data_IF_223259005838
#
_entry.id   IF_223259005838
#
_cell.length_a   1.000
_cell.length_b   1.000
_cell.length_c   1.000
_cell.angle_alpha   90.00
_cell.angle_beta   90.00
_cell.angle_gamma   90.00
#
_symmetry.space_group_name_H-M   'P 1'
#
loop_
_entity.id
_entity.type
_entity.pdbx_description
1 polymer ?
#
# COMPACT_ATOMS: atom_id res chain seq x y z
N UNK A 1 29.19 -3.05 25.37
CA UNK A 1 29.55 -2.84 23.60
C UNK A 1 28.10 -3.38 23.27
N UNK A 2 27.53 -1.76 22.71
CA UNK A 2 26.30 -2.15 22.28
C UNK A 2 26.75 -2.21 20.42
N UNK A 3 26.69 -3.62 20.14
CA UNK A 3 26.41 -4.08 18.77
C UNK A 3 24.95 -2.91 18.31
N UNK A 4 25.68 -2.34 17.10
CA UNK A 4 24.80 -1.98 16.04
C UNK A 4 24.74 -2.50 15.02
N UNK A 5 23.71 -3.89 15.49
CA UNK A 5 23.15 -4.72 15.24
C UNK A 5 22.23 -4.50 13.62
N UNK A 6 22.30 -4.06 12.87
CA UNK A 6 21.80 -3.15 11.48
C UNK A 6 21.53 -4.62 10.95
N UNK A 7 21.34 -5.97 10.97
CA UNK A 7 20.06 -7.07 10.20
C UNK A 7 19.41 -6.21 10.14
N UNK A 8 18.96 -6.41 8.75
CA UNK A 8 17.49 -6.05 8.47
C UNK A 8 16.20 -7.11 9.17
N UNK A 9 15.60 -6.36 9.55
CA UNK A 9 14.08 -6.87 10.40
C UNK A 9 13.43 -7.87 9.33
N UNK A 10 13.54 -8.77 9.89
CA UNK A 10 12.70 -10.41 9.72
C UNK A 10 11.74 -10.36 8.87
N UNK A 11 11.68 -10.74 7.81
CA UNK A 11 10.19 -10.41 6.76
C UNK A 11 9.40 -11.05 7.57
N UNK A 12 8.20 -10.71 7.69
CA UNK A 12 7.17 -11.28 8.66
C UNK A 12 6.55 -12.47 7.79
N UNK A 13 6.22 -13.25 8.62
CA UNK A 13 6.15 -14.11 8.23
C UNK A 13 4.39 -14.57 8.36
N UNK A 14 3.10 -13.61 8.75
CA UNK A 14 2.25 -13.93 8.92
C UNK A 14 1.59 -12.59 8.68
N UNK A 15 0.10 -12.42 8.07
CA UNK A 15 -0.61 -11.58 7.88
C UNK A 15 -0.39 -10.31 9.06
N UNK A 16 -0.09 -9.16 9.04
CA UNK A 16 -0.60 -8.09 10.00
C UNK A 16 -0.96 -6.63 9.77
N UNK A 17 -1.37 -5.99 10.70
CA UNK A 17 -1.87 -4.62 10.38
C UNK A 17 -0.66 -4.16 11.37
N UNK A 18 -0.93 -2.60 11.09
CA UNK A 18 0.01 -1.87 12.08
C UNK A 18 -1.32 -1.04 13.00
N UNK A 19 -0.97 -0.34 13.92
CA UNK A 19 -1.53 0.33 15.01
C UNK A 19 -0.82 1.99 14.58
N UNK A 20 -1.83 2.81 15.41
CA UNK A 20 -1.28 4.32 15.26
C UNK A 20 0.26 4.30 15.79
N UNK A 21 0.51 3.80 16.77
CA UNK A 21 2.07 4.12 17.78
C UNK A 21 3.29 2.62 16.46
N UNK A 22 2.53 2.76 15.01
CA UNK A 22 3.16 1.54 13.96
C UNK A 22 3.69 0.56 14.75
N UNK A 23 3.23 -0.04 15.67
CA UNK A 23 3.25 -1.59 16.54
C UNK A 23 2.54 -2.16 15.39
N UNK A 24 3.36 -3.32 14.76
CA UNK A 24 2.90 -4.74 14.27
C UNK A 24 1.79 -5.64 15.04
N UNK A 25 0.81 -5.77 14.63
CA UNK A 25 -0.42 -7.12 15.39
C UNK A 25 -0.48 -8.36 13.98
N UNK A 26 -0.51 -9.09 14.54
CA UNK A 26 -0.86 -10.45 13.57
C UNK A 26 -2.59 -10.36 13.26
N UNK A 27 -2.72 -10.59 12.17
CA UNK A 27 -4.24 -10.80 12.27
C UNK A 27 -4.62 -12.20 11.89
N UNK A 28 -5.39 -12.95 12.66
CA UNK A 28 -6.49 -14.17 12.38
C UNK A 28 -7.45 -14.08 12.49
N UNK A 29 -8.46 -14.95 11.93
CA UNK A 29 -10.05 -14.99 11.90
C UNK A 29 -10.52 -13.89 11.13
N UNK A 30 -9.85 -13.06 10.43
CA UNK A 30 -10.72 -12.80 9.44
C UNK A 30 -11.14 -13.05 8.29
N UNK A 31 -12.52 -12.71 7.26
CA UNK A 31 -12.95 -13.11 6.16
C UNK A 31 -12.31 -13.05 4.79
N UNK A 32 -11.40 -12.37 5.04
CA UNK A 32 -10.81 -11.68 3.90
C UNK A 32 -9.64 -11.00 4.53
N UNK A 33 -8.60 -11.01 3.64
CA UNK A 33 -7.48 -10.76 3.60
C UNK A 33 -6.43 -10.23 2.24
N UNK A 34 -6.03 -8.99 2.10
CA UNK A 34 -5.02 -8.21 1.09
C UNK A 34 -3.70 -8.35 1.53
N UNK A 35 -2.50 -9.08 1.79
CA UNK A 35 -1.76 -9.27 2.28
C UNK A 35 -0.92 -8.16 1.30
N UNK A 36 -0.38 -7.69 1.18
CA UNK A 36 1.30 -6.94 0.31
C UNK A 36 2.09 -8.28 -0.08
N UNK A 37 2.57 -8.87 -1.14
CA UNK A 37 3.11 -10.00 -1.48
C UNK A 37 4.14 -9.46 -2.34
N UNK A 38 4.13 -8.41 -2.95
CA UNK A 38 5.36 -7.91 -4.11
C UNK A 38 5.28 -6.49 -4.06
N UNK A 39 6.82 -5.36 -4.28
CA UNK A 39 6.61 -4.48 -4.37
C UNK A 39 7.96 -3.96 -5.76
N UNK A 40 7.22 -3.22 -6.25
CA UNK A 40 8.64 -3.07 -7.87
C UNK A 40 9.77 -2.18 -7.15
N UNK A 41 10.99 -1.76 -7.35
CA UNK A 41 11.85 -1.60 -6.63
C UNK A 41 11.95 -2.31 -5.37
N UNK A 42 12.64 -3.12 -5.36
CA UNK A 42 13.31 -4.14 -3.77
C UNK A 42 13.13 -3.12 -2.92
N UNK A 43 12.37 -3.39 -1.92
CA UNK A 43 11.99 -2.30 -0.96
C UNK A 43 12.97 -2.10 -0.09
N UNK A 44 13.61 -0.36 0.31
CA UNK A 44 14.54 -0.93 1.13
C UNK A 44 13.99 -1.12 2.25
N UNK A 45 12.95 -1.22 2.91
CA UNK A 45 12.56 -1.57 4.09
C UNK A 45 11.64 -2.84 3.60
N UNK A 46 12.02 -4.28 4.33
CA UNK A 46 11.08 -5.33 4.34
C UNK A 46 9.73 -5.16 5.00
N UNK A 47 9.64 -3.98 5.55
CA UNK A 47 8.47 -4.27 6.69
C UNK A 47 7.44 -3.77 6.23
N UNK A 48 7.09 -4.07 5.08
CA UNK A 48 5.75 -3.77 4.37
C UNK A 48 5.40 -5.42 3.90
N UNK A 49 6.06 -6.13 3.40
CA UNK A 49 5.19 -7.05 3.24
C UNK A 49 4.45 -7.99 4.16
N UNK A 50 3.40 -8.79 3.47
CA UNK A 50 2.33 -9.43 4.52
C UNK A 50 1.55 -8.35 5.16
N UNK A 51 1.87 -6.89 4.67
CA UNK A 51 0.63 -6.03 5.60
C UNK A 51 -0.65 -6.46 4.59
N UNK A 52 -1.32 -6.14 5.52
CA UNK A 52 -2.96 -6.12 5.42
C UNK A 52 -2.86 -4.84 4.98
N UNK A 53 -3.46 -4.85 3.64
CA UNK A 53 -3.99 -3.57 2.40
C UNK A 53 -5.66 -3.39 3.26
N UNK A 54 -6.37 -4.65 3.41
CA UNK A 54 -7.67 -3.76 4.05
C UNK A 54 -7.43 -3.50 5.13
N UNK A 55 -7.18 -3.55 6.21
CA UNK A 55 -6.65 -3.23 7.23
C UNK A 55 -6.67 -1.40 7.28
N UNK A 56 -6.40 -1.05 5.81
CA UNK A 56 -6.40 0.91 6.17
C UNK A 56 -7.84 1.27 5.50
N UNK A 57 -8.77 2.10 5.51
CA UNK A 57 -9.75 2.43 5.24
C UNK A 57 -9.61 2.86 4.02
N UNK A 58 -8.36 3.19 3.46
CA UNK A 58 -8.53 4.16 1.80
C UNK A 58 -8.48 3.06 1.05
N UNK A 59 -7.43 1.80 1.36
CA UNK A 59 -7.53 0.87 0.88
C UNK A 59 -8.65 0.37 0.64
N UNK A 60 -9.35 -0.41 1.78
CA UNK A 60 -10.49 -1.19 1.88
C UNK A 60 -11.52 -0.34 1.21
N UNK A 61 -11.52 0.57 0.48
CA UNK A 61 -12.95 1.57 -0.17
C UNK A 61 -13.19 1.17 -1.29
N UNK A 62 -11.36 1.72 -1.68
CA UNK A 62 -10.72 1.82 -3.02
C UNK A 62 -11.06 -0.17 -3.66
N UNK A 63 -10.57 -1.16 -2.82
CA UNK A 63 -10.50 -2.27 -3.33
C UNK A 63 -11.66 -2.95 -3.62
N UNK A 64 -13.00 -2.16 -2.40
CA UNK A 64 -14.19 -2.63 -2.58
C UNK A 64 -14.97 -1.90 -4.18
N UNK A 65 -14.94 -0.73 -4.00
CA UNK A 65 -15.59 0.06 -5.35
C UNK A 65 -14.75 -0.99 -6.93
N UNK A 66 -13.28 -1.36 -6.35
CA UNK A 66 -12.80 -1.78 -7.89
C UNK A 66 -13.62 -2.94 -8.33
N UNK A 67 -13.77 -4.29 -7.05
CA UNK A 67 -14.35 -5.07 -7.19
C UNK A 67 -15.98 -4.84 -7.22
N UNK A 68 -16.94 -3.89 -6.80
CA UNK A 68 -17.93 -3.82 -7.89
C UNK A 68 -17.90 -3.50 -9.23
N UNK A 69 -16.91 -2.45 -9.31
CA UNK A 69 -17.12 -2.19 -10.84
C UNK A 69 -16.39 -3.10 -11.90
N UNK A 70 -15.35 -4.00 -11.21
CA UNK A 70 -14.67 -4.79 -12.01
C UNK A 70 -13.57 -3.94 -12.90
N UNK A 71 -12.98 -2.80 -12.55
CA UNK A 71 -12.47 -1.96 -13.40
C UNK A 71 -11.84 -1.40 -12.79
N UNK A 72 -10.51 -0.49 -13.08
CA UNK A 72 -9.60 -0.08 -12.55
C UNK A 72 -10.59 1.28 -11.68
N UNK A 73 -9.74 1.18 -10.78
CA UNK A 73 -10.02 2.73 -9.67
C UNK A 73 -8.72 3.24 -9.06
N UNK A 74 -9.21 4.79 -9.60
CA UNK A 74 -8.76 6.01 -8.96
C UNK A 74 -8.89 6.46 -7.76
N UNK A 75 -8.45 6.28 -6.50
CA UNK A 75 -8.74 6.53 -4.99
C UNK A 75 -9.04 8.65 -5.47
N UNK A 76 -9.93 9.29 -4.53
CA UNK A 76 -9.25 10.37 -3.99
C UNK A 76 -8.09 11.04 -3.85
N UNK A 77 -7.68 12.63 -3.79
CA UNK A 77 -6.43 12.74 -3.53
C UNK A 77 -6.21 12.83 -2.03
N UNK A 78 -5.44 12.21 -1.30
CA UNK A 78 -5.34 12.12 0.01
C UNK A 78 -4.01 12.73 0.44
N UNK A 79 -3.78 12.46 1.55
CA UNK A 79 -2.34 13.21 2.60
C UNK A 79 -1.32 11.86 3.06
N UNK A 80 -0.54 11.56 2.73
CA UNK A 80 0.19 9.93 3.12
C UNK A 80 0.36 10.35 4.51
N UNK A 81 0.53 11.55 4.57
CA UNK A 81 0.82 11.70 6.35
C UNK A 81 -0.03 11.13 7.56
N UNK A 82 -1.48 11.04 6.60
CA UNK A 82 -2.93 10.58 6.97
C UNK A 82 -3.16 9.15 7.15
N UNK A 83 -1.66 8.30 6.28
CA UNK A 83 -2.12 7.19 6.38
C UNK A 83 -1.30 6.15 7.25
N UNK A 84 -1.68 6.31 8.61
CA UNK A 84 -1.42 5.73 9.56
C UNK A 84 -0.97 4.36 9.89
N UNK A 85 -0.17 3.54 9.90
CA UNK A 85 0.12 2.06 9.95
C UNK A 85 0.80 1.77 8.29
N UNK A 86 0.63 2.29 7.40
CA UNK A 86 0.88 2.39 6.16
C UNK A 86 2.07 3.45 5.58
N UNK A 87 2.80 3.50 6.22
CA UNK A 87 4.00 4.74 6.29
C UNK A 87 5.29 3.62 5.64
N UNK A 88 5.42 2.76 6.03
CA UNK A 88 6.12 2.14 5.21
C UNK A 88 5.86 2.11 3.81
N UNK A 89 4.73 2.23 2.90
CA UNK A 89 4.72 2.28 1.64
C UNK A 89 4.86 3.78 1.23
N UNK A 90 5.15 4.74 1.12
CA UNK A 90 5.02 6.32 1.54
C UNK A 90 5.96 7.03 1.95
N UNK A 91 7.04 7.30 1.43
CA UNK A 91 8.41 7.92 2.25
C UNK A 91 7.85 9.13 2.50
N UNK A 92 7.80 9.26 3.83
CA UNK A 92 7.22 10.55 4.90
C UNK A 92 8.64 11.21 5.34
N UNK A 93 9.46 10.89 4.93
CA UNK A 93 11.30 11.34 5.29
C UNK A 93 11.07 13.25 5.49
N UNK A 94 10.60 13.60 4.01
CA UNK A 94 11.33 14.84 3.86
C UNK A 94 9.95 15.91 4.91
N UNK A 95 8.97 15.81 5.65
CA UNK A 95 7.83 15.86 6.20
C UNK A 95 6.94 17.12 5.44
N UNK A 96 7.14 17.15 4.49
CA UNK A 96 6.33 17.80 3.23
C UNK A 96 5.01 16.94 2.74
N UNK A 97 3.75 18.09 2.52
CA UNK A 97 2.86 17.39 2.17
C UNK A 97 2.65 16.75 0.99
N UNK A 98 2.53 15.67 0.69
CA UNK A 98 2.69 15.53 -0.89
C UNK A 98 1.55 14.49 -1.49
N UNK A 99 0.53 15.22 -1.83
CA UNK A 99 -0.77 15.14 -2.10
C UNK A 99 -0.28 13.64 -3.35
N UNK A 100 -1.41 12.39 -2.77
CA UNK A 100 -1.02 11.19 -3.57
C UNK A 100 -2.82 10.57 -3.94
N UNK A 101 -2.66 10.27 -4.67
CA UNK A 101 -3.57 9.11 -5.32
C UNK A 101 -2.96 7.57 -5.34
N UNK A 102 -3.72 6.33 -5.01
CA UNK A 102 -3.99 5.20 -5.09
C UNK A 102 -4.85 4.27 -6.21
N UNK A 103 -4.17 4.07 -7.48
CA UNK A 103 -4.66 3.34 -8.81
C UNK A 103 -4.74 1.44 -8.44
N UNK A 104 -5.88 1.41 -8.28
CA UNK A 104 -5.73 -0.10 -7.87
C UNK A 104 -6.71 -1.08 -9.58
N UNK A 105 -5.73 -1.50 -9.24
CA UNK A 105 -5.98 -2.53 -10.92
C UNK A 105 -6.46 -4.24 -10.75
N UNK A 106 -7.67 -4.78 -10.94
CA UNK A 106 -8.49 -5.89 -10.70
C UNK A 106 -7.28 -7.17 -11.32
N UNK A 107 -6.91 -7.67 -10.37
CA UNK A 107 -6.31 -8.76 -11.43
C UNK A 107 -7.82 -10.45 -11.44
N UNK A 108 -7.82 -10.86 -12.79
CA UNK A 108 -8.98 -11.85 -12.31
C UNK A 108 -8.33 -13.21 -12.13
N UNK A 109 -9.21 -14.07 -12.27
CA UNK A 109 -9.20 -15.27 -12.51
C UNK A 109 -9.27 -15.70 -13.65
N UNK A 110 -7.80 -16.80 -14.26
CA UNK A 110 -8.28 -16.81 -15.87
C UNK A 110 -9.33 -18.16 -16.17
N UNK A 111 -9.87 -18.30 -15.17
CA UNK A 111 -11.29 -19.25 -15.28
C UNK A 111 -12.60 -18.61 -15.16
N UNK A 112 -12.76 -17.74 -14.66
CA UNK A 112 -13.77 -16.81 -14.40
C UNK A 112 -13.40 -15.31 -13.82
N UNK A 113 -13.46 -14.77 -15.04
CA UNK A 113 -12.90 -13.28 -15.51
C UNK A 113 -14.17 -12.45 -14.39
N UNK A 114 -14.90 -12.62 -13.86
CA UNK A 114 -16.00 -12.63 -13.01
C UNK A 114 -15.50 -12.11 -11.69
N UNK A 115 -14.27 -12.70 -11.84
CA UNK A 115 -13.67 -13.57 -9.82
C UNK A 115 -12.21 -12.38 -10.24
N UNK A 116 -12.37 -11.40 -9.02
CA UNK A 116 -11.32 -11.12 -8.54
C UNK A 116 -10.26 -11.41 -7.59
N UNK A 117 -9.34 -12.31 -7.83
CA UNK A 117 -8.24 -12.29 -7.38
C UNK A 117 -6.92 -12.02 -6.72
N UNK A 118 -6.88 -11.29 -6.85
CA UNK A 118 -5.89 -10.16 -6.62
C UNK A 118 -6.08 -8.76 -7.31
N UNK A 119 -4.99 -7.41 -6.34
CA UNK A 119 -5.18 -6.24 -7.10
C UNK A 119 -3.75 -6.27 -7.40
N UNK A 120 -3.24 -4.74 -8.45
CA UNK A 120 -1.72 -4.05 -8.71
C UNK A 120 -2.62 -3.06 -8.49
N UNK A 121 -1.43 -2.43 -7.52
CA UNK A 121 -1.64 -0.86 -7.12
C UNK A 121 -0.68 -0.25 -6.98
N UNK A 122 -0.95 1.12 -7.76
CA UNK A 122 -0.19 1.79 -8.38
C UNK A 122 0.06 3.40 -7.05
N UNK A 123 0.59 4.13 -6.94
CA UNK A 123 0.76 5.21 -5.70
C UNK A 123 1.31 5.68 -6.52
N UNK A 124 0.53 7.20 -6.80
CA UNK A 124 0.62 8.61 -8.12
C UNK A 124 0.74 9.62 -7.12
N UNK A 125 2.35 9.99 -6.58
CA UNK A 125 3.02 11.38 -6.49
C UNK A 125 2.49 12.58 -7.27
N UNK A 126 1.30 13.40 -6.73
CA UNK A 126 0.62 14.39 -8.04
C UNK A 126 1.96 15.39 -7.89
N UNK A 127 2.77 15.71 -6.95
CA UNK A 127 3.24 16.66 -7.32
C UNK A 127 4.22 16.29 -8.15
N UNK A 128 5.45 15.54 -7.89
CA UNK A 128 5.91 14.33 -9.02
C UNK A 128 5.67 14.40 -10.70
N UNK A 129 4.49 13.88 -10.56
CA UNK A 129 3.47 13.55 -11.67
C UNK A 129 3.52 15.59 -12.66
N UNK A 130 3.27 16.35 -12.48
CA UNK A 130 2.83 17.80 -12.69
C UNK A 130 4.50 18.12 -13.25
N UNK A 131 5.17 18.07 -12.36
CA UNK A 131 6.45 18.43 -12.22
C UNK A 131 7.35 18.20 -13.52
N UNK A 132 6.67 17.15 -13.56
CA UNK A 132 7.75 16.69 -15.48
C UNK A 132 6.90 16.55 -16.27
N UNK A 133 5.58 17.19 -16.05
CA UNK A 133 4.25 17.49 -17.17
C UNK A 133 4.44 19.00 -17.61
N UNK A 134 4.49 19.83 -16.39
CA UNK A 134 5.23 21.29 -16.92
C UNK A 134 6.64 21.56 -17.10
N UNK A 135 7.38 21.15 -18.53
CA UNK A 135 8.39 21.69 -18.98
C UNK A 135 8.64 23.09 -18.82
N UNK A 136 9.64 23.59 -18.02
CA UNK A 136 9.61 24.81 -18.08
C UNK A 136 10.05 25.63 -19.49
N UNK A 137 8.66 25.99 -19.91
CA UNK A 137 8.86 26.95 -21.23
C UNK A 137 9.91 28.29 -21.26
#
# INVERSE_FOLDING_TARGET
YRGDDNSPDPIPTQIYRKLEDGTRVSEQDKVEYCPLWQESEAPHDTDVINFNLLSHDIFARVFQLMRDVKAPVLSQVFDPSTLLGAGALIDTKDHTIHPESILAQPVFDDFDHAKVVGVIIAVIPWDAYFSNLLHEG
#
